data_IF_371876617100
#
_entry.id   IF_371876617100
#
_cell.length_a   1.000
_cell.length_b   1.000
_cell.length_c   1.000
_cell.angle_alpha   90.00
_cell.angle_beta   90.00
_cell.angle_gamma   90.00
#
_symmetry.space_group_name_H-M   'P 1'
#
loop_
_entity.id
_entity.type
_entity.pdbx_description
1 polymer ?
#
# COMPACT_ATOMS: atom_id res chain seq x y z
N UNK A 1 -4.09 0.41 -19.02
CA UNK A 1 -3.53 1.54 -18.35
C UNK A 1 -2.58 1.51 -17.37
N UNK A 2 -1.33 2.00 -17.09
CA UNK A 2 -0.47 2.08 -16.38
C UNK A 2 -0.18 3.05 -15.69
N UNK A 3 0.23 2.76 -13.99
CA UNK A 3 0.88 4.27 -13.17
C UNK A 3 1.96 4.50 -13.40
N UNK A 4 2.05 5.61 -13.04
CA UNK A 4 3.43 6.32 -12.70
C UNK A 4 4.67 5.60 -12.90
N UNK A 5 5.63 5.46 -13.83
CA UNK A 5 6.78 4.40 -13.47
C UNK A 5 7.87 4.66 -12.57
N UNK A 6 8.32 4.01 -11.90
CA UNK A 6 9.55 4.13 -11.00
C UNK A 6 10.82 4.37 -12.02
N UNK A 7 11.58 5.05 -11.80
CA UNK A 7 13.02 5.18 -12.35
C UNK A 7 14.20 4.49 -11.82
N UNK A 8 14.35 3.88 -12.10
CA UNK A 8 15.83 2.87 -10.60
C UNK A 8 16.89 2.11 -11.80
N UNK A 9 18.02 1.89 -11.15
CA UNK A 9 18.62 0.68 -11.85
C UNK A 9 18.47 -0.16 -11.67
N UNK A 10 18.18 -1.12 -12.80
CA UNK A 10 18.11 -3.08 -12.84
C UNK A 10 18.99 -3.33 -12.84
N UNK A 11 19.70 -2.94 -13.74
CA UNK A 11 21.35 -3.51 -14.15
C UNK A 11 22.69 -2.65 -14.20
N UNK A 12 23.72 -2.79 -14.62
CA UNK A 12 24.94 -2.08 -14.19
C UNK A 12 25.35 -0.87 -15.64
N UNK A 13 24.69 -0.95 -16.50
CA UNK A 13 25.08 -0.34 -17.65
C UNK A 13 25.05 1.57 -17.87
N UNK A 14 24.70 1.50 -16.42
CA UNK A 14 24.40 3.09 -16.14
C UNK A 14 23.03 4.06 -17.14
N UNK A 15 22.21 3.18 -16.95
CA UNK A 15 21.22 4.10 -17.45
C UNK A 15 20.13 3.51 -16.26
N UNK A 16 19.03 4.31 -16.63
CA UNK A 16 17.76 3.90 -15.55
C UNK A 16 16.90 3.45 -16.51
N UNK A 17 16.33 1.80 -15.83
CA UNK A 17 15.09 1.13 -16.11
C UNK A 17 13.73 1.81 -15.74
N UNK A 18 13.02 1.36 -16.26
CA UNK A 18 11.68 1.38 -15.45
C UNK A 18 11.08 0.51 -15.22
N UNK A 19 10.20 0.48 -13.62
CA UNK A 19 9.41 -0.59 -13.44
C UNK A 19 8.06 -0.09 -13.18
N UNK A 20 6.97 -0.42 -13.43
CA UNK A 20 5.42 0.08 -13.17
C UNK A 20 4.43 -1.15 -13.14
N UNK A 21 3.77 -0.34 -12.51
CA UNK A 21 2.24 -1.56 -12.45
C UNK A 21 1.16 -1.36 -13.63
N UNK A 22 1.23 -2.03 -14.04
CA UNK A 22 -0.30 -2.18 -14.94
C UNK A 22 -1.70 -2.22 -14.08
N UNK A 23 -2.52 -1.55 -14.53
CA UNK A 23 -4.25 -1.50 -13.78
C UNK A 23 -4.57 -2.62 -14.06
N UNK A 24 -4.47 -3.48 -15.14
CA UNK A 24 -4.37 -5.17 -15.37
C UNK A 24 -3.77 -5.48 -13.89
N UNK A 25 -3.39 -6.42 -14.01
CA UNK A 25 -2.51 -7.49 -13.16
C UNK A 25 -1.35 -7.49 -13.25
N UNK A 26 -0.07 -6.62 -13.80
CA UNK A 26 1.27 -6.94 -13.84
C UNK A 26 1.99 -5.88 -13.77
N UNK A 27 3.17 -6.35 -13.17
CA UNK A 27 4.15 -5.69 -12.75
C UNK A 27 5.01 -5.76 -13.67
N UNK A 28 5.64 -4.64 -14.81
CA UNK A 28 6.85 -4.89 -15.38
C UNK A 28 7.87 -4.20 -15.44
N UNK A 29 8.78 -5.00 -15.32
CA UNK A 29 10.17 -4.43 -15.46
C UNK A 29 10.92 -3.92 -16.93
N UNK A 30 11.47 -2.91 -17.14
CA UNK A 30 11.55 -2.50 -18.43
C UNK A 30 13.06 -1.96 -19.12
N UNK A 31 14.05 -2.15 -19.55
CA UNK A 31 15.33 -2.22 -20.01
C UNK A 31 15.29 -0.17 -20.74
N UNK A 32 16.03 0.78 -19.64
CA UNK A 32 15.58 1.99 -20.25
C UNK A 32 16.82 2.38 -21.65
N UNK A 33 17.25 1.31 -22.03
CA UNK A 33 18.29 1.09 -23.20
C UNK A 33 17.64 1.46 -24.40
N UNK A 34 17.05 0.18 -24.09
CA UNK A 34 16.36 -0.27 -25.42
C UNK A 34 14.74 -0.70 -25.33
N UNK A 35 14.00 -0.55 -24.69
CA UNK A 35 12.73 -0.85 -24.20
C UNK A 35 12.14 -2.17 -23.96
N UNK A 36 13.08 -2.93 -24.14
CA UNK A 36 12.39 -4.63 -23.94
C UNK A 36 12.20 -4.94 -21.99
N UNK A 37 11.27 -5.82 -22.16
CA UNK A 37 11.15 -6.18 -20.91
C UNK A 37 11.98 -6.98 -20.23
N UNK A 38 12.49 -7.14 -18.89
CA UNK A 38 13.43 -7.32 -18.68
C UNK A 38 12.50 -9.02 -17.57
N UNK A 39 11.57 -8.59 -16.81
CA UNK A 39 10.60 -9.17 -16.28
C UNK A 39 9.37 -8.44 -16.00
N UNK A 40 8.40 -9.40 -16.17
CA UNK A 40 7.24 -9.78 -15.79
C UNK A 40 6.82 -10.56 -14.50
N UNK A 41 5.90 -9.75 -13.45
CA UNK A 41 5.27 -10.44 -12.11
C UNK A 41 3.33 -10.16 -12.67
N UNK A 42 2.90 -10.96 -12.84
CA UNK A 42 1.53 -11.01 -12.82
C UNK A 42 0.89 -11.78 -12.10
N UNK A 43 0.03 -11.17 -11.64
CA UNK A 43 -1.26 -11.42 -10.47
C UNK A 43 -2.47 -12.21 -10.95
N UNK A 44 -3.25 -13.08 -10.36
CA UNK A 44 -4.49 -13.95 -10.64
C UNK A 44 -5.50 -13.04 -10.48
N UNK A 45 -6.53 -12.14 -11.51
CA UNK A 45 -7.85 -11.99 -11.13
C UNK A 45 -7.50 -10.45 -10.32
N UNK A 46 -6.27 -9.40 -10.44
CA UNK A 46 -6.18 -8.54 -9.28
C UNK A 46 -6.01 -7.33 -9.85
N UNK A 47 -6.68 -6.47 -9.72
CA UNK A 47 -6.08 -4.75 -10.40
C UNK A 47 -5.24 -3.78 -9.43
N UNK A 48 -4.47 -3.34 -9.89
CA UNK A 48 -3.95 -1.97 -9.39
C UNK A 48 -4.34 -0.44 -9.94
N UNK A 49 -4.13 0.42 -9.19
CA UNK A 49 -3.64 1.90 -8.87
C UNK A 49 -2.34 2.39 -7.90
N UNK A 50 -2.29 1.26 -7.40
CA UNK A 50 -0.94 1.86 -6.89
C UNK A 50 0.84 1.83 -7.74
N UNK A 51 1.43 2.49 -7.44
CA UNK A 51 2.63 2.61 -7.81
C UNK A 51 3.67 1.58 -6.81
N UNK A 52 4.51 1.06 -7.64
CA UNK A 52 5.71 0.51 -6.96
C UNK A 52 6.64 1.26 -5.94
N UNK A 53 6.84 0.79 -4.85
CA UNK A 53 8.08 1.24 -4.06
C UNK A 53 9.30 0.46 -4.29
N UNK A 54 9.89 1.38 -4.69
CA UNK A 54 11.60 0.48 -4.75
C UNK A 54 12.38 0.44 -3.69
N UNK A 55 12.97 -0.69 -3.04
CA UNK A 55 14.09 -0.28 -1.77
C UNK A 55 14.71 -1.62 -1.46
N UNK A 56 16.05 -1.21 -0.75
CA UNK A 56 16.63 -2.57 -0.66
C UNK A 56 16.11 -3.22 0.40
N UNK A 57 15.47 -4.08 0.24
CA UNK A 57 14.74 -4.93 1.34
C UNK A 57 15.87 -6.06 1.66
N UNK A 58 16.41 -6.81 0.82
CA UNK A 58 17.06 -8.18 1.01
C UNK A 58 18.35 -7.40 0.45
N UNK A 59 19.29 -8.08 1.25
CA UNK A 59 21.32 -7.91 1.34
C UNK A 59 21.90 -8.29 0.40
N UNK A 60 21.30 -8.19 -1.03
CA UNK A 60 21.78 -8.03 -2.67
C UNK A 60 22.09 -6.72 -2.73
N UNK A 61 22.46 -6.65 -3.95
CA UNK A 61 23.21 -5.17 -4.38
C UNK A 61 21.80 -4.58 -5.30
N UNK A 62 20.79 -5.38 -5.35
CA UNK A 62 19.72 -4.70 -6.46
C UNK A 62 18.52 -4.05 -5.61
N UNK A 63 17.68 -3.31 -6.24
CA UNK A 63 16.35 -2.70 -5.58
C UNK A 63 15.42 -3.53 -5.58
N UNK A 64 14.38 -4.20 -4.60
CA UNK A 64 12.94 -4.86 -4.73
C UNK A 64 12.52 -3.95 -4.81
N UNK A 65 10.83 -4.36 -5.04
CA UNK A 65 9.73 -3.35 -5.32
C UNK A 65 8.64 -3.70 -4.48
N UNK A 66 7.78 -3.48 -3.12
CA UNK A 66 6.69 -3.29 -3.05
C UNK A 66 5.87 -3.35 -3.74
N UNK A 67 4.83 -3.81 -3.85
CA UNK A 67 4.15 -3.47 -4.63
C UNK A 67 2.70 -3.83 -3.84
N UNK A 68 1.16 -3.38 -3.99
CA UNK A 68 -0.24 -3.60 -3.95
C UNK A 68 -1.16 -3.60 -5.18
N UNK A 69 -2.20 -4.86 -4.99
CA UNK A 69 -3.05 -5.10 -5.70
C UNK A 69 -4.20 -6.15 -5.49
N UNK A 70 -5.43 -5.02 -6.02
CA UNK A 70 -6.85 -5.76 -4.96
C UNK A 70 -7.42 -7.09 -6.00
N UNK A 71 -7.62 -7.81 -5.56
CA UNK A 71 -8.23 -8.72 -5.43
C UNK A 71 -9.87 -9.07 -5.93
N UNK A 72 -10.29 -9.06 -7.29
CA UNK A 72 -11.59 -8.76 -7.29
C UNK A 72 -12.32 -8.88 -9.05
N UNK A 73 -13.18 -8.65 -9.23
CA UNK A 73 -13.95 -8.39 -11.11
C UNK A 73 -13.37 -6.67 -11.31
N UNK A 74 -13.03 -6.26 -9.98
CA UNK A 74 -12.60 -4.55 -10.54
C UNK A 74 -13.44 -3.36 -9.82
N UNK A 75 -12.87 -2.92 -9.95
CA UNK A 75 -13.77 -1.36 -9.03
C UNK A 75 -15.45 -1.22 -9.81
N UNK A 76 -16.34 -0.61 -8.53
CA UNK A 76 -16.02 -0.57 -7.11
C UNK A 76 -15.97 -2.20 -6.25
N UNK A 77 -16.14 -3.30 -6.99
CA UNK A 77 -16.13 -4.72 -6.10
C UNK A 77 -14.66 -5.41 -6.29
N UNK A 78 -13.87 -5.37 -4.85
CA UNK A 78 -12.84 -5.89 -4.49
C UNK A 78 -12.78 -6.76 -3.18
N UNK A 79 -12.44 -8.10 -3.39
CA UNK A 79 -12.54 -9.06 -2.20
C UNK A 79 -11.79 -8.88 -1.17
N UNK A 80 -10.57 -8.41 -1.57
CA UNK A 80 -9.18 -8.36 -0.67
C UNK A 80 -8.44 -7.33 -1.17
N UNK A 81 -7.18 -7.19 -0.46
CA UNK A 81 -6.11 -6.92 -0.96
C UNK A 81 -4.34 -7.29 -0.75
N UNK A 82 -3.82 -7.25 -1.82
CA UNK A 82 -2.49 -7.91 -1.57
C UNK A 82 -1.76 -7.50 -1.63
N UNK A 83 -0.66 -7.55 -0.98
CA UNK A 83 0.69 -6.59 -0.36
C UNK A 83 1.93 -7.56 -0.40
N UNK A 84 2.41 -7.19 -1.86
CA UNK A 84 3.81 -8.82 -1.62
C UNK A 84 4.95 -7.39 -2.10
N UNK A 85 6.30 -8.09 -2.02
CA UNK A 85 7.30 -7.43 -2.42
C UNK A 85 8.15 -8.45 -3.22
N UNK A 86 8.39 -7.80 -4.46
CA UNK A 86 9.04 -8.51 -5.71
C UNK A 86 10.55 -8.32 -5.85
N UNK A 87 11.13 -9.20 -6.06
CA UNK A 87 12.96 -8.91 -6.44
C UNK A 87 13.13 -8.58 -7.74
N UNK A 88 13.95 -7.14 -7.26
CA UNK A 88 14.50 -6.65 -8.58
C UNK A 88 15.51 -7.25 -9.70
N UNK A 89 15.95 -8.49 -9.18
CA UNK A 89 16.17 -9.29 -10.29
C UNK A 89 15.99 -10.32 -11.82
N UNK A 90 14.56 -10.53 -10.96
CA UNK A 90 13.58 -11.60 -11.79
C UNK A 90 12.41 -11.28 -11.38
N UNK A 91 11.73 -10.40 -11.07
CA UNK A 91 10.50 -10.10 -10.48
C UNK A 91 9.83 -11.47 -9.51
N UNK A 92 10.33 -12.23 -8.99
CA UNK A 92 9.46 -12.88 -8.56
C UNK A 92 9.35 -12.73 -7.07
N UNK A 93 8.12 -13.23 -6.29
CA UNK A 93 7.58 -12.32 -4.82
C UNK A 93 8.86 -13.02 -4.07
N UNK A 94 9.52 -12.54 -2.72
CA UNK A 94 10.23 -12.54 -2.18
C UNK A 94 9.66 -13.24 -0.55
N UNK A 95 8.22 -13.04 -0.13
CA UNK A 95 7.97 -13.15 0.92
C UNK A 95 6.49 -13.44 0.26
N UNK A 96 5.73 -14.04 1.31
CA UNK A 96 4.33 -14.14 1.45
C UNK A 96 3.33 -13.16 1.29
N UNK A 97 2.24 -12.86 1.02
CA UNK A 97 1.34 -11.83 0.55
C UNK A 97 1.24 -11.58 1.96
N UNK A 98 0.97 -10.26 2.21
CA UNK A 98 0.10 -9.37 3.33
C UNK A 98 -1.57 -8.77 2.66
N UNK A 99 -2.14 -10.00 3.24
CA UNK A 99 -3.41 -9.43 2.95
C UNK A 99 -4.25 -8.88 3.95
N UNK A 100 -4.86 -8.60 2.96
CA UNK A 100 -6.26 -7.16 3.95
C UNK A 100 -7.55 -7.69 3.71
N UNK A 101 -8.59 -7.29 4.12
CA UNK A 101 -9.91 -8.13 3.99
C UNK A 101 -10.54 -7.00 3.24
N UNK A 102 -10.71 -6.20 2.97
CA UNK A 102 -11.55 -4.94 2.39
C UNK A 102 -10.84 -5.01 0.96
N UNK A 103 -9.17 -4.59 0.39
CA UNK A 103 -8.37 -4.11 -0.13
C UNK A 103 -8.37 -2.93 0.00
N UNK A 104 -7.39 -1.93 -0.10
CA UNK A 104 -6.60 -0.72 0.21
C UNK A 104 -6.14 -0.25 -0.83
N UNK A 105 -6.73 0.69 -1.88
CA UNK A 105 -5.86 1.34 -3.22
C UNK A 105 -4.56 2.41 -2.76
N UNK A 106 -3.80 2.34 -2.56
CA UNK A 106 -2.46 3.01 -1.90
C UNK A 106 -1.37 2.69 -2.48
N UNK A 107 -0.84 3.07 -2.92
CA UNK A 107 1.19 3.14 -3.23
C UNK A 107 1.79 3.04 -1.67
N UNK A 108 2.66 1.84 -1.60
CA UNK A 108 3.80 2.00 -0.36
C UNK A 108 4.57 3.03 -1.18
N UNK A 109 5.61 2.99 0.49
CA UNK A 109 6.26 3.92 0.46
C UNK A 109 7.78 3.55 1.14
N UNK A 110 8.67 3.88 0.44
CA UNK A 110 9.96 3.06 0.95
C UNK A 110 10.76 4.67 2.01
N UNK A 111 11.34 3.97 3.22
CA UNK A 111 11.94 5.11 3.88
C UNK A 111 13.78 4.37 4.00
N UNK A 112 14.64 4.52 3.76
CA UNK A 112 16.47 4.45 3.59
C UNK A 112 16.60 4.27 4.76
N UNK A 113 16.94 3.39 5.23
CA UNK A 113 17.98 3.26 6.45
C UNK A 113 19.47 2.67 6.83
N UNK A 114 20.03 2.93 7.36
CA UNK A 114 21.47 2.21 7.35
C UNK A 114 21.22 0.79 7.86
N UNK A 115 21.78 -0.07 7.17
CA UNK A 115 21.34 -1.49 7.55
C UNK A 115 19.95 -2.05 6.58
N UNK A 116 19.22 -1.46 6.09
CA UNK A 116 18.05 -2.01 5.33
C UNK A 116 17.14 -0.95 4.99
N UNK A 117 16.34 -1.31 4.11
CA UNK A 117 15.35 0.05 3.39
C UNK A 117 13.83 -0.63 4.14
N UNK A 118 12.88 0.48 4.92
CA UNK A 118 12.09 -0.23 5.28
C UNK A 118 10.70 0.32 4.12
N UNK A 119 9.34 -0.75 4.09
CA UNK A 119 8.57 -0.10 3.78
C UNK A 119 7.05 0.12 4.55
N UNK A 120 6.66 1.49 3.95
CA UNK A 120 5.12 1.70 4.28
C UNK A 120 4.27 1.31 3.81
N UNK A 121 3.18 0.85 4.30
CA UNK A 121 2.15 0.18 3.83
C UNK A 121 0.75 0.06 4.22
N UNK A 122 -0.72 0.96 4.15
CA UNK A 122 -1.61 -0.09 4.25
C UNK A 122 -2.38 -0.89 4.28
N UNK A 123 -2.98 -1.23 5.31
CA UNK A 123 -4.19 -2.12 5.66
C UNK A 123 -5.60 -1.62 6.03
N UNK A 124 -6.30 -2.83 5.06
CA UNK A 124 -7.75 -2.12 5.76
C UNK A 124 -8.23 -3.67 5.85
N UNK A 125 -8.86 -3.93 7.21
CA UNK A 125 -9.12 -5.22 7.67
C UNK A 125 -10.76 -4.86 8.35
N UNK A 126 -11.47 -6.03 8.88
CA UNK A 126 -12.58 -5.84 9.32
C UNK A 126 -12.74 -6.61 10.91
N UNK A 127 -12.40 -5.65 12.47
CA UNK A 127 -12.62 -6.20 12.99
C UNK A 127 -13.05 -7.41 13.97
N UNK A 128 -14.10 -7.29 13.43
CA UNK A 128 -14.45 -8.93 14.12
C UNK A 128 -14.92 -9.57 12.47
N UNK A 129 -14.64 -10.96 12.47
CA UNK A 129 -15.11 -11.77 11.59
C UNK A 129 -16.12 -12.62 11.95
N UNK A 130 -17.33 -12.21 12.69
CA UNK A 130 -18.62 -13.29 12.47
C UNK A 130 -19.23 -13.16 11.53
N UNK A 131 -19.49 -14.99 11.48
CA UNK A 131 -20.05 -15.58 10.18
C UNK A 131 -21.22 -14.81 9.59
N UNK A 132 -21.44 -13.90 9.08
CA UNK A 132 -22.67 -13.64 8.43
C UNK A 132 -22.62 -13.32 6.88
N UNK A 133 -23.79 -14.12 6.18
CA UNK A 133 -24.17 -14.61 4.97
C UNK A 133 -24.36 -13.40 4.26
N UNK A 134 -23.87 -11.82 4.49
CA UNK A 134 -23.40 -11.05 3.45
C UNK A 134 -22.79 -11.30 2.25
N UNK A 135 -23.85 -10.63 1.17
CA UNK A 135 -22.97 -10.83 -0.44
C UNK A 135 -22.28 -8.98 -0.06
N UNK A 136 -21.25 -9.33 -1.23
CA UNK A 136 -20.82 -8.30 -1.53
C UNK A 136 -21.75 -7.13 -2.42
N UNK A 137 -22.28 -6.43 -1.76
CA UNK A 137 -23.38 -5.32 -2.64
C UNK A 137 -22.15 -4.63 -3.29
N UNK A 138 -22.73 -4.20 -4.52
CA UNK A 138 -21.86 -2.93 -5.37
C UNK A 138 -22.00 -1.39 -5.07
N UNK A 139 -21.66 -1.08 -4.32
CA UNK A 139 -22.05 0.97 -3.82
C UNK A 139 -22.07 0.59 -2.48
N UNK A 140 -21.87 -0.51 -1.34
CA UNK A 140 -21.98 0.23 -0.05
C UNK A 140 -20.16 0.37 0.72
N UNK A 141 -20.53 1.43 1.14
CA UNK A 141 -19.63 2.35 1.40
C UNK A 141 -18.60 1.66 2.97
N UNK A 142 -19.52 0.89 3.33
CA UNK A 142 -18.69 -0.16 4.36
C UNK A 142 -18.86 -1.37 4.19
N UNK A 143 -17.75 -1.90 3.86
CA UNK A 143 -18.10 -3.55 3.30
C UNK A 143 -17.77 -4.69 4.67
N UNK A 144 -17.17 -4.04 5.49
CA UNK A 144 -17.18 -4.68 6.59
C UNK A 144 -18.71 -4.79 7.54
N UNK A 145 -19.46 -4.04 7.76
CA UNK A 145 -20.68 -3.62 8.12
C UNK A 145 -22.18 -4.88 7.43
N UNK A 146 -21.32 -4.43 5.99
CA UNK A 146 -22.58 -5.27 5.05
C UNK A 146 -22.10 -6.72 5.18
N UNK A 147 -20.83 -7.32 4.81
CA UNK A 147 -20.49 -8.52 5.04
C UNK A 147 -20.37 -9.58 6.50
N UNK A 148 -19.62 -9.07 7.43
CA UNK A 148 -19.15 -9.24 9.01
C UNK A 148 -20.24 -8.76 9.67
N UNK A 149 -21.10 -7.85 10.00
CA UNK A 149 -21.97 -7.01 10.95
C UNK A 149 -20.69 -6.28 11.69
N UNK A 150 -19.50 -6.01 10.92
CA UNK A 150 -18.17 -5.34 11.47
C UNK A 150 -17.99 -4.03 11.26
N UNK A 151 -16.62 -3.55 12.01
CA UNK A 151 -15.99 -2.06 11.97
C UNK A 151 -14.82 -2.46 10.90
N UNK A 152 -14.75 -1.21 10.22
CA UNK A 152 -13.57 -1.39 9.03
C UNK A 152 -12.36 -0.95 9.65
N UNK A 153 -11.13 -1.49 9.77
CA UNK A 153 -9.92 -0.61 10.15
C UNK A 153 -8.82 -0.62 9.46
N UNK A 154 -8.38 0.68 9.55
CA UNK A 154 -7.28 0.79 8.76
C UNK A 154 -5.91 0.79 9.41
N UNK A 155 -4.54 0.24 9.51
CA UNK A 155 -3.97 -0.09 9.63
C UNK A 155 -2.53 0.73 8.77
N UNK A 156 -1.60 1.53 9.07
CA UNK A 156 -0.39 1.87 9.26
C UNK A 156 0.88 0.57 9.20
N UNK A 157 1.20 0.05 8.55
CA UNK A 157 2.34 -0.94 8.55
C UNK A 157 3.85 -0.53 7.94
N UNK A 158 4.81 -0.73 8.79
CA UNK A 158 6.37 -1.20 8.61
C UNK A 158 6.55 -1.97 8.52
N UNK A 159 7.54 -2.60 7.41
CA UNK A 159 7.69 -4.10 7.38
C UNK A 159 9.50 -4.07 6.79
N UNK A 160 10.33 -4.47 7.18
CA UNK A 160 11.81 -5.00 6.69
C UNK A 160 12.48 -5.90 6.73
N UNK A 161 13.11 -6.36 5.85
CA UNK A 161 13.55 -7.97 6.69
C UNK A 161 14.63 -8.24 8.04
N UNK A 162 14.55 -6.95 8.44
CA UNK A 162 15.42 -7.26 9.61
C UNK A 162 14.18 -7.46 10.89
N UNK A 163 12.93 -7.23 10.58
CA UNK A 163 11.57 -7.82 11.23
C UNK A 163 10.79 -9.00 11.16
N UNK A 164 10.90 -9.32 12.42
CA UNK A 164 9.94 -10.57 12.04
C UNK A 164 8.45 -10.48 11.48
N UNK A 165 8.11 -9.40 12.17
CA UNK A 165 6.88 -8.91 11.48
C UNK A 165 6.57 -7.83 11.12
N UNK A 166 5.49 -7.73 10.50
CA UNK A 166 5.19 -5.93 10.32
C UNK A 166 4.94 -5.38 11.83
N UNK A 167 5.26 -3.75 12.10
CA UNK A 167 4.88 -3.10 12.84
C UNK A 167 4.07 -2.18 12.54
N UNK A 168 2.76 -1.95 13.60
CA UNK A 168 1.45 -1.13 13.11
C UNK A 168 1.90 -0.18 13.64
N UNK A 169 2.19 1.23 12.56
CA UNK A 169 2.34 2.61 12.80
C UNK A 169 1.15 3.37 13.42
N UNK A 170 0.03 3.25 12.75
CA UNK A 170 -1.04 3.58 13.03
C UNK A 170 -2.20 2.60 12.97
N UNK A 171 -3.30 2.60 14.06
CA UNK A 171 -4.64 1.86 14.02
C UNK A 171 -5.65 3.06 14.50
N UNK A 172 -6.57 2.66 13.19
CA UNK A 172 -7.83 3.77 13.10
C UNK A 172 -8.62 3.71 14.71
N UNK A 173 -8.64 2.30 15.17
CA UNK A 173 -9.67 2.49 16.46
C UNK A 173 -9.20 3.28 17.52
N UNK A 174 -7.19 3.17 17.73
CA UNK A 174 -7.05 3.98 19.27
C UNK A 174 -7.08 5.33 18.94
N UNK A 175 -7.04 5.61 17.49
CA UNK A 175 -6.95 7.36 16.70
C UNK A 175 -8.26 7.30 16.56
N UNK A 176 -9.14 7.15 17.17
CA UNK A 176 -10.53 7.50 17.26
C UNK A 176 -10.88 8.87 17.84
N UNK A 177 -10.89 8.96 18.95
CA UNK A 177 -11.33 9.64 19.67
C UNK A 177 -10.34 10.99 19.35
N UNK A 178 -8.77 11.22 18.92
CA UNK A 178 -8.38 12.21 18.34
C UNK A 178 -8.83 13.26 16.82
N UNK A 179 -8.51 11.67 15.86
CA UNK A 179 -9.14 12.12 14.85
C UNK A 179 -10.60 12.79 14.99
N UNK A 180 -11.81 12.24 15.62
CA UNK A 180 -12.85 13.14 15.49
C UNK A 180 -13.45 14.23 16.21
N UNK A 181 -12.53 14.13 17.38
CA UNK A 181 -12.73 15.60 18.06
C UNK A 181 -11.63 16.41 17.38
N UNK A 182 -10.50 16.54 16.45
CA UNK A 182 -9.97 17.20 15.27
C UNK A 182 -10.58 17.84 14.57
N UNK A 183 -11.20 16.94 13.75
CA UNK A 183 -12.31 16.96 12.54
C UNK A 183 -13.47 17.81 13.06
N UNK A 184 -13.91 17.33 14.00
CA UNK A 184 -15.20 18.43 14.61
C UNK A 184 -14.79 19.96 14.59
N UNK A 185 -13.44 20.02 15.05
CA UNK A 185 -13.26 21.34 15.41
C UNK A 185 -13.11 22.20 14.24
N UNK A 186 -12.52 20.92 13.02
CA UNK A 186 -12.11 21.50 11.58
C UNK A 186 -13.69 21.91 10.90
N UNK A 187 -14.42 20.93 10.51
CA UNK A 187 -15.75 20.97 9.99
C UNK A 187 -16.42 22.01 10.25
N UNK A 188 -16.07 22.86 11.65
CA UNK A 188 -16.70 24.42 12.15
C UNK A 188 -15.97 25.32 11.37
N UNK A 189 -14.98 25.14 10.53
CA UNK A 189 -14.51 26.38 10.46
C UNK A 189 -13.85 26.25 9.01
N UNK A 190 -14.28 25.24 8.15
CA UNK A 190 -14.00 25.42 6.81
C UNK A 190 -15.22 24.20 5.70
N UNK A 191 -16.21 25.00 5.15
CA UNK A 191 -16.85 23.81 3.77
C UNK A 191 -15.90 23.24 3.16
N UNK A 192 -15.64 22.47 2.20
CA UNK A 192 -14.88 21.73 1.69
C UNK A 192 -13.87 20.46 2.22
N UNK A 193 -14.21 19.47 1.89
CA UNK A 193 -12.83 18.37 2.39
C UNK A 193 -13.80 17.34 1.46
N UNK A 194 -12.64 16.73 1.00
CA UNK A 194 -12.13 15.38 0.04
C UNK A 194 -11.95 14.34 1.36
N UNK A 195 -11.80 13.23 1.26
CA UNK A 195 -11.13 12.36 1.70
C UNK A 195 -10.71 12.13 3.84
N UNK A 196 -11.49 12.65 4.55
CA UNK A 196 -11.08 12.72 5.93
C UNK A 196 -10.20 11.71 6.64
N UNK A 197 -9.45 10.64 5.46
CA UNK A 197 -8.72 9.46 6.18
C UNK A 197 -6.72 10.32 5.86
N UNK A 198 -6.72 10.98 4.81
CA UNK A 198 -5.89 11.85 4.53
C UNK A 198 -4.69 12.61 5.24
N UNK A 199 -5.84 13.70 6.00
CA UNK A 199 -5.84 14.87 6.53
C UNK A 199 -4.89 14.40 7.44
N UNK A 200 -5.62 13.79 8.69
CA UNK A 200 -4.69 13.21 9.85
C UNK A 200 -3.49 12.24 9.73
N UNK A 201 -3.58 12.05 8.69
CA UNK A 201 -1.82 11.43 8.81
C UNK A 201 -0.90 12.03 8.75
N UNK A 202 -0.83 13.52 7.56
CA UNK A 202 -0.38 14.76 7.57
C UNK A 202 0.02 15.43 8.25
N UNK A 203 -1.33 15.40 9.27
CA UNK A 203 -0.88 16.25 10.71
C UNK A 203 0.14 15.62 11.73
N UNK A 204 -0.11 14.69 11.82
CA UNK A 204 0.43 13.40 12.83
C UNK A 204 1.84 13.26 12.86
N UNK A 205 2.15 13.29 11.12
CA UNK A 205 3.65 13.21 10.31
C UNK A 205 4.35 15.05 11.00
N UNK A 206 3.76 15.76 10.53
CA UNK A 206 3.89 17.30 10.85
C UNK A 206 4.42 17.60 12.46
N UNK A 207 3.05 17.10 13.09
CA UNK A 207 3.60 17.10 14.26
C UNK A 207 4.48 16.20 14.80
N UNK A 208 5.43 14.86 14.74
CA UNK A 208 6.18 14.43 14.91
C UNK A 208 7.93 15.18 14.26
N UNK A 209 7.61 15.38 13.13
CA UNK A 209 8.55 16.16 12.58
C UNK A 209 8.99 17.59 13.38
N UNK A 210 7.89 18.07 13.79
CA UNK A 210 8.10 19.39 14.12
C UNK A 210 8.76 19.24 16.15
N UNK A 211 8.39 17.94 16.18
CA UNK A 211 8.86 17.71 18.00
C UNK A 211 10.59 17.74 18.36
N UNK A 212 11.00 17.67 17.44
CA UNK A 212 12.50 17.43 17.38
C UNK A 212 13.16 18.46 16.76
N UNK A 213 12.51 19.67 16.75
CA UNK A 213 13.08 20.96 16.44
C UNK A 213 12.85 22.25 17.18
N UNK A 214 12.94 21.79 18.59
CA UNK A 214 12.50 22.94 19.70
C UNK A 214 13.15 21.90 20.81
#
# INVERSE_FOLDING_TARGET
MINPPVLCRLNQDNIYDLVFSCFSNEVVAMDGSNFKIIWIYEFSSHESYSIPAPGYYNQDKYLDFMVKYMNGPGYPVYYNGETTILNGVNGKAIISAQNDTVGSMSSPVTISFEGGDFFIFWKIFCAKKNSSNGKYLSGTVNKCKAKYDSIQVSELHLMSKIMEKPIILYNSLDSYRTEYTVLQGILFTNTYIISAHVNALVLKLFHLATRDLL
#
